data_IF_128435530307
#
_entry.id   IF_128435530307
#
_cell.length_a   1.000
_cell.length_b   1.000
_cell.length_c   1.000
_cell.angle_alpha   90.00
_cell.angle_beta   90.00
_cell.angle_gamma   90.00
#
_symmetry.space_group_name_H-M   'P 1'
#
loop_
_entity.id
_entity.type
_entity.pdbx_description
1 polymer ?
#
# COMPACT_ATOMS: atom_id res chain seq x y z
N UNK A 1 -15.94 1.27 16.73
CA UNK A 1 -15.44 0.37 15.32
C UNK A 1 -14.65 1.77 14.53
N UNK A 2 -13.26 1.62 14.30
CA UNK A 2 -12.77 2.90 13.26
C UNK A 2 -11.81 1.92 12.58
N UNK A 3 -11.25 2.58 11.70
CA UNK A 3 -10.48 2.56 10.40
C UNK A 3 -8.83 2.46 10.81
N UNK A 4 -8.05 1.50 10.21
CA UNK A 4 -6.85 1.53 10.26
C UNK A 4 -6.03 1.22 8.65
N UNK A 5 -5.48 2.62 7.90
CA UNK A 5 -4.84 1.92 6.78
C UNK A 5 -3.98 1.67 6.50
N UNK A 6 -3.40 0.85 5.74
CA UNK A 6 -2.42 -0.08 5.49
C UNK A 6 -1.66 0.48 3.79
N UNK A 7 -0.71 0.98 3.85
CA UNK A 7 0.23 0.91 2.95
C UNK A 7 0.93 -0.61 2.35
N UNK A 8 0.71 -1.07 1.11
CA UNK A 8 1.22 -2.37 0.89
C UNK A 8 2.77 -2.04 -0.14
N UNK A 9 3.32 -1.72 -0.83
CA UNK A 9 4.72 -2.06 -0.97
C UNK A 9 5.53 -0.91 0.25
N UNK A 10 6.55 -2.04 0.71
CA UNK A 10 7.00 -1.76 1.43
C UNK A 10 7.07 -1.60 2.97
N UNK A 11 5.36 -2.00 2.99
CA UNK A 11 4.72 -2.31 4.25
C UNK A 11 4.29 -3.65 4.22
N UNK A 12 3.37 -4.02 4.15
CA UNK A 12 2.60 -5.81 4.06
C UNK A 12 3.39 -6.36 3.81
N UNK A 13 3.82 -5.69 1.99
CA UNK A 13 4.86 -6.82 0.94
C UNK A 13 6.29 -6.15 1.02
N UNK A 14 6.86 -7.02 1.08
CA UNK A 14 8.42 -6.69 0.93
C UNK A 14 8.58 -7.35 -0.95
N UNK A 15 9.26 -5.95 -1.24
CA UNK A 15 9.19 -5.94 -3.18
C UNK A 15 10.55 -6.28 -3.39
N UNK A 16 11.81 -6.27 -2.65
CA UNK A 16 13.14 -6.15 -2.90
C UNK A 16 13.35 -6.87 -4.34
N UNK A 17 12.85 -8.44 -4.10
CA UNK A 17 13.08 -9.45 -5.27
C UNK A 17 12.33 -8.79 -6.48
N UNK A 18 10.80 -8.41 -6.48
CA UNK A 18 10.34 -7.89 -7.96
C UNK A 18 11.33 -6.79 -7.84
N UNK A 19 11.45 -6.06 -7.42
CA UNK A 19 12.55 -4.93 -7.57
C UNK A 19 13.73 -4.90 -8.00
N UNK A 20 14.50 -6.18 -7.99
CA UNK A 20 16.02 -6.38 -8.73
C UNK A 20 15.67 -7.34 -9.77
N UNK A 21 14.49 -8.06 -9.95
CA UNK A 21 14.39 -8.35 -11.24
C UNK A 21 13.81 -7.53 -12.17
N UNK A 22 13.55 -6.46 -11.97
CA UNK A 22 12.77 -5.40 -13.03
C UNK A 22 13.96 -4.49 -13.27
N UNK A 23 15.02 -3.87 -12.69
CA UNK A 23 15.70 -2.92 -12.57
C UNK A 23 16.28 -3.60 -14.06
N UNK A 24 16.78 -2.71 -14.71
CA UNK A 24 17.49 -2.88 -15.70
C UNK A 24 19.29 -2.51 -15.82
N UNK A 25 19.93 -2.93 -16.59
CA UNK A 25 21.34 -2.60 -16.10
C UNK A 25 22.12 -0.88 -16.26
N UNK A 26 21.37 -0.20 -16.60
CA UNK A 26 21.55 0.99 -16.63
C UNK A 26 20.46 1.97 -15.56
N UNK A 27 19.98 0.65 -14.78
CA UNK A 27 19.82 1.56 -13.21
C UNK A 27 18.36 1.46 -13.15
N UNK A 28 17.79 2.05 -14.50
CA UNK A 28 16.01 2.37 -14.85
C UNK A 28 15.53 1.33 -14.69
N UNK A 29 13.76 1.39 -13.99
CA UNK A 29 13.02 0.51 -13.86
C UNK A 29 12.58 -0.14 -15.12
N UNK A 30 11.96 -1.63 -15.11
CA UNK A 30 11.36 -1.57 -16.35
C UNK A 30 9.98 -2.00 -15.49
N UNK A 31 9.02 -1.14 -15.93
CA UNK A 31 7.54 -1.03 -15.51
C UNK A 31 6.92 -1.93 -15.82
N UNK A 32 6.93 -2.86 -17.35
CA UNK A 32 6.54 -4.02 -17.24
C UNK A 32 6.70 -5.06 -17.00
N UNK A 33 7.76 -5.54 -16.69
CA UNK A 33 7.91 -6.48 -15.45
C UNK A 33 8.01 -6.58 -14.39
N UNK A 34 8.10 -5.01 -13.91
CA UNK A 34 7.55 -4.37 -12.04
C UNK A 34 5.87 -4.82 -12.27
N UNK A 35 5.11 -4.55 -13.46
CA UNK A 35 3.68 -4.45 -13.00
C UNK A 35 3.55 -6.28 -13.64
N UNK A 36 4.06 -6.90 -13.88
CA UNK A 36 3.43 -8.11 -14.38
C UNK A 36 2.96 -9.03 -13.26
N UNK A 37 1.42 -9.23 -13.43
CA UNK A 37 1.17 -9.87 -12.07
C UNK A 37 1.59 -11.10 -11.91
N UNK A 38 1.89 -11.84 -12.85
CA UNK A 38 3.03 -13.17 -12.31
C UNK A 38 4.44 -12.87 -11.37
N UNK A 39 4.99 -11.68 -11.17
CA UNK A 39 5.89 -11.68 -10.60
C UNK A 39 5.49 -10.85 -9.15
N UNK A 40 4.33 -10.84 -9.03
CA UNK A 40 3.70 -10.63 -7.68
C UNK A 40 3.80 -11.79 -6.11
N UNK A 41 4.30 -12.60 -7.17
CA UNK A 41 4.52 -14.08 -5.81
C UNK A 41 5.62 -13.57 -5.35
N UNK A 42 6.59 -12.76 -6.26
CA UNK A 42 8.27 -12.67 -5.56
C UNK A 42 8.01 -11.90 -4.46
N UNK A 43 6.78 -11.12 -3.98
CA UNK A 43 6.82 -10.42 -2.87
C UNK A 43 7.08 -11.13 -1.58
N UNK A 44 8.02 -10.85 -0.81
CA UNK A 44 7.71 -11.47 0.61
C UNK A 44 6.94 -11.05 1.30
N UNK A 45 6.15 -11.45 2.70
CA UNK A 45 5.30 -11.07 3.52
C UNK A 45 6.35 -10.66 4.14
N UNK A 46 6.15 -9.07 5.24
CA UNK A 46 6.52 -8.29 6.34
C UNK A 46 5.88 -9.09 7.37
N UNK A 47 6.27 -9.87 8.13
CA UNK A 47 5.15 -10.80 9.18
C UNK A 47 4.89 -9.70 10.27
N UNK A 48 5.92 -9.02 10.43
CA UNK A 48 5.73 -7.94 11.85
C UNK A 48 4.56 -7.00 11.61
N UNK A 49 4.02 -6.38 10.21
CA UNK A 49 2.98 -5.54 10.12
C UNK A 49 1.56 -6.27 9.84
N UNK A 50 2.01 -7.27 9.39
CA UNK A 50 0.84 -8.71 8.65
C UNK A 50 0.04 -8.55 10.15
N UNK A 51 0.80 -9.09 11.00
CA UNK A 51 0.40 -9.17 12.27
C UNK A 51 -0.32 -8.24 13.33
N UNK A 52 0.37 -6.53 13.07
CA UNK A 52 -0.55 -5.73 13.23
C UNK A 52 -1.99 -5.69 12.59
N UNK A 53 -1.80 -5.75 11.15
CA UNK A 53 -3.12 -6.04 10.27
C UNK A 53 -4.05 -6.81 11.14
N UNK A 54 -3.98 -8.24 11.59
CA UNK A 54 -4.82 -9.14 12.26
C UNK A 54 -5.19 -8.66 13.76
N UNK A 55 -4.37 -8.12 14.17
CA UNK A 55 -4.71 -7.68 15.44
C UNK A 55 -5.61 -6.45 15.63
N UNK A 56 -5.36 -5.16 15.22
CA UNK A 56 -6.06 -4.70 15.06
C UNK A 56 -7.82 -5.07 14.22
N UNK A 57 -7.76 -6.00 13.42
CA UNK A 57 -8.74 -7.06 12.72
C UNK A 57 -9.66 -7.03 13.84
N UNK A 58 -8.85 -8.32 14.60
CA UNK A 58 -9.42 -8.97 15.69
C UNK A 58 -10.10 -7.82 16.49
N UNK A 59 -9.63 -6.75 16.93
CA UNK A 59 -10.12 -6.06 17.79
C UNK A 59 -10.79 -4.99 17.66
N UNK A 60 -11.61 -5.46 15.78
CA UNK A 60 -12.94 -4.63 15.70
C UNK A 60 -12.63 -3.58 14.49
N UNK A 61 -11.69 -3.34 14.89
CA UNK A 61 -11.14 -2.22 13.39
C UNK A 61 -11.24 -2.34 12.10
N UNK A 62 -11.91 -1.97 11.02
CA UNK A 62 -11.87 -1.98 9.94
C UNK A 62 -10.31 -1.88 8.79
N UNK A 63 -10.30 -2.66 8.43
CA UNK A 63 -8.61 -2.92 7.70
C UNK A 63 -8.72 -2.25 6.12
N UNK A 64 -8.44 -0.97 6.01
CA UNK A 64 -8.30 -0.21 4.65
C UNK A 64 -6.66 -0.45 4.49
N UNK A 65 -6.46 -1.12 2.97
CA UNK A 65 -5.31 -1.12 2.07
C UNK A 65 -5.31 -0.13 0.69
N UNK A 66 -4.37 0.72 1.01
CA UNK A 66 -4.36 1.76 -0.05
C UNK A 66 -3.25 1.67 -0.58
N UNK A 67 -3.17 1.58 -2.18
CA UNK A 67 -1.67 0.64 -2.95
C UNK A 67 -1.73 2.10 -4.32
N UNK A 68 -0.38 2.27 -4.46
CA UNK A 68 -0.14 2.66 -5.74
C UNK A 68 0.15 1.86 -6.88
N UNK A 69 -0.46 0.62 -6.54
CA UNK A 69 -0.45 -0.28 -7.43
C UNK A 69 -0.95 -0.35 -8.66
N UNK A 70 -0.77 -0.23 -10.08
CA UNK A 70 -1.92 -0.35 -11.06
C UNK A 70 -3.01 -1.73 -10.80
N UNK A 71 -4.12 -1.42 -10.45
CA UNK A 71 -5.18 -2.15 -10.63
C UNK A 71 -5.35 -3.55 -11.57
N UNK A 72 -4.57 -3.25 -12.82
CA UNK A 72 -4.31 -3.94 -13.40
C UNK A 72 -3.32 -5.47 -12.84
N UNK A 73 -3.11 -5.29 -11.78
CA UNK A 73 -2.50 -6.25 -10.62
C UNK A 73 -3.65 -7.03 -9.71
N UNK A 74 -5.13 -6.45 -9.72
CA UNK A 74 -5.77 -6.80 -8.43
C UNK A 74 -5.82 -7.89 -8.30
N UNK A 75 -6.10 -8.95 -9.53
CA UNK A 75 -6.65 -10.30 -8.94
C UNK A 75 -5.01 -10.84 -8.07
N UNK A 76 -4.08 -10.46 -8.78
CA UNK A 76 -2.84 -11.41 -8.66
C UNK A 76 -2.37 -10.86 -6.96
N UNK A 77 -2.37 -9.42 -6.46
CA UNK A 77 -2.16 -8.79 -5.41
C UNK A 77 -3.69 -9.14 -4.37
N UNK A 78 -4.86 -9.45 -4.65
CA UNK A 78 -5.87 -10.53 -3.50
C UNK A 78 -5.57 -11.86 -3.51
N UNK A 79 -4.85 -12.49 -4.27
CA UNK A 79 -4.21 -13.74 -4.41
C UNK A 79 -3.19 -13.91 -3.16
N UNK A 80 -2.50 -12.99 -3.37
CA UNK A 80 -1.27 -12.99 -2.71
C UNK A 80 -1.56 -12.62 -1.40
N UNK A 81 -2.73 -11.32 -0.64
CA UNK A 81 -3.09 -11.32 0.59
C UNK A 81 -4.06 -12.50 0.72
N UNK A 82 -4.57 -12.63 0.16
CA UNK A 82 -5.48 -14.46 0.72
C UNK A 82 -4.13 -15.05 1.01
N UNK A 83 -3.08 -15.07 0.45
CA UNK A 83 -1.98 -16.49 0.90
C UNK A 83 -1.55 -16.28 1.73
N UNK A 84 -1.23 -14.97 2.58
CA UNK A 84 -0.38 -14.37 3.49
C UNK A 84 -1.49 -13.94 4.64
N UNK A 85 -2.85 -14.38 4.45
CA UNK A 85 -3.59 -14.19 5.81
C UNK A 85 -3.69 -12.53 6.33
N UNK A 86 -3.32 -11.77 5.12
CA UNK A 86 -4.11 -10.53 5.00
C UNK A 86 -5.01 -10.12 5.16
N UNK A 87 -5.69 -9.38 6.34
CA UNK A 87 -7.31 -8.73 6.72
C UNK A 87 -7.47 -7.43 5.61
N UNK A 88 -8.55 -7.67 4.65
CA UNK A 88 -9.06 -6.19 4.25
C UNK A 88 -10.15 -6.02 4.21
N UNK A 89 -10.50 -4.79 4.70
CA UNK A 89 -12.07 -4.68 4.20
C UNK A 89 -12.47 -3.55 2.95
N UNK A 90 -11.86 -2.72 2.51
CA UNK A 90 -11.64 -2.11 1.28
C UNK A 90 -9.64 -2.09 1.02
N UNK A 91 -10.08 -2.09 -0.43
CA UNK A 91 -8.67 -2.61 -0.98
C UNK A 91 -8.92 -1.20 -2.68
N UNK A 92 -7.97 0.01 -2.16
CA UNK A 92 -8.09 0.61 -3.25
C UNK A 92 -6.96 0.63 -4.21
N UNK A 93 -6.48 0.50 -5.62
CA UNK A 93 -5.21 0.74 -6.09
C UNK A 93 -4.97 1.62 -6.97
N UNK A 94 -4.16 1.85 -7.57
CA UNK A 94 -4.00 2.87 -9.07
C UNK A 94 -4.90 2.64 -10.02
N UNK A 95 -6.13 3.28 -10.53
CA UNK A 95 -6.65 3.38 -11.79
C UNK A 95 -5.48 3.57 -13.03
N UNK A 96 -6.50 2.87 -14.48
CA UNK A 96 -5.54 2.20 -14.84
C UNK A 96 -5.62 3.23 -16.43
N UNK A 97 -6.82 4.25 -15.70
CA UNK A 97 -6.84 5.51 -16.99
C UNK A 97 -5.24 6.12 -17.22
N UNK A 98 -5.33 7.38 -18.16
CA UNK A 98 -4.26 7.99 -18.35
C UNK A 98 -3.82 9.23 -17.24
N UNK A 99 -5.23 9.26 -16.55
CA UNK A 99 -5.33 11.46 -15.46
C UNK A 99 -4.65 10.43 -14.33
N UNK A 100 -4.75 8.74 -13.91
CA UNK A 100 -3.86 8.34 -12.91
C UNK A 100 -2.66 7.65 -12.72
N UNK A 101 -2.07 7.56 -14.00
CA UNK A 101 -0.79 7.04 -14.65
C UNK A 101 0.20 7.56 -13.69
N UNK A 102 1.14 8.58 -13.70
CA UNK A 102 1.71 9.60 -13.29
C UNK A 102 1.13 10.55 -12.38
N UNK A 103 0.14 10.36 -11.33
CA UNK A 103 0.28 10.48 -10.66
C UNK A 103 0.79 10.18 -8.94
N UNK A 104 1.65 10.97 -8.52
CA UNK A 104 2.69 10.70 -7.29
C UNK A 104 1.75 9.53 -6.27
N UNK A 105 2.16 8.78 -5.68
CA UNK A 105 1.40 8.44 -4.64
C UNK A 105 0.65 9.12 -3.62
N UNK A 106 1.45 10.20 -3.26
CA UNK A 106 0.75 10.90 -2.03
C UNK A 106 -0.26 11.71 -2.31
N UNK A 107 -1.11 12.32 -3.68
CA UNK A 107 -1.41 12.95 -4.28
C UNK A 107 -2.68 11.95 -4.38
N UNK A 108 -2.35 10.52 -4.83
CA UNK A 108 -3.39 9.85 -5.04
C UNK A 108 -3.78 9.06 -3.61
N UNK A 109 -3.16 9.10 -2.84
CA UNK A 109 -3.15 8.47 -1.37
C UNK A 109 -4.63 9.70 -0.72
N UNK A 110 -4.20 11.26 -0.93
CA UNK A 110 -4.56 12.19 -0.82
C UNK A 110 -6.23 12.61 -1.15
N UNK A 111 -6.02 11.90 -2.59
CA UNK A 111 -7.85 12.11 -2.89
C UNK A 111 -8.64 11.20 -1.99
N UNK A 112 -8.43 9.87 -2.29
CA UNK A 112 -8.84 8.69 -1.44
C UNK A 112 -8.83 9.18 -0.29
N UNK A 113 -8.40 9.29 0.51
CA UNK A 113 -8.79 10.23 2.03
C UNK A 113 -9.66 10.76 1.54
N UNK A 114 -9.70 11.81 1.04
CA UNK A 114 -10.74 12.66 0.71
C UNK A 114 -12.52 12.24 0.20
N UNK A 115 -11.93 10.98 -0.40
CA UNK A 115 -13.38 10.58 -1.13
C UNK A 115 -13.91 9.69 -0.14
N UNK A 116 -12.89 9.15 0.51
CA UNK A 116 -13.35 7.26 1.94
C UNK A 116 -13.71 8.50 3.29
N UNK A 117 -13.26 9.27 3.64
CA UNK A 117 -13.15 9.74 4.84
C UNK A 117 -14.17 11.15 5.36
N UNK A 118 -15.02 11.49 5.26
CA UNK A 118 -15.78 12.70 5.63
C UNK A 118 -15.15 13.26 6.71
N UNK A 119 -15.03 12.21 8.13
CA UNK A 119 -14.51 12.76 9.32
C UNK A 119 -12.90 11.66 9.88
N UNK A 120 -11.87 12.73 9.42
CA UNK A 120 -10.56 11.63 9.75
C UNK A 120 -10.52 11.24 11.18
N UNK A 121 -11.06 11.96 12.32
CA UNK A 121 -11.41 11.06 13.80
C UNK A 121 -11.62 9.84 13.29
N UNK A 122 -12.39 8.92 12.59
CA UNK A 122 -12.78 7.57 12.13
C UNK A 122 -11.61 6.64 11.91
N UNK A 123 -10.34 7.34 11.55
CA UNK A 123 -8.98 7.12 11.38
C UNK A 123 -8.29 6.63 12.68
N UNK A 124 -7.97 5.77 13.37
CA UNK A 124 -6.98 5.19 13.95
C UNK A 124 -5.58 5.47 14.07
N UNK A 125 -4.95 5.08 13.23
CA UNK A 125 -3.95 5.38 12.35
C UNK A 125 -3.31 4.92 11.25
N UNK A 126 -2.57 5.00 10.58
CA UNK A 126 -1.68 4.81 8.96
C UNK A 126 -0.58 4.28 9.47
N UNK A 127 -0.16 2.82 8.66
CA UNK A 127 1.46 2.41 8.54
C UNK A 127 1.30 2.34 7.02
N UNK A 128 2.66 3.03 6.76
CA UNK A 128 3.53 3.28 5.29
C UNK A 128 4.67 3.49 5.52
N UNK A 129 5.79 3.55 4.80
CA UNK A 129 6.86 3.58 4.95
C UNK A 129 7.94 4.59 3.72
N UNK A 130 6.92 5.09 3.10
CA UNK A 130 7.71 6.52 1.98
C UNK A 130 7.26 7.51 2.46
N UNK A 131 8.82 8.38 2.83
CA UNK A 131 8.77 9.29 3.44
C UNK A 131 7.51 10.65 2.87
N UNK A 132 7.53 10.81 1.63
CA UNK A 132 6.65 11.42 0.87
C UNK A 132 5.03 11.13 1.45
N UNK A 133 5.13 10.24 1.47
CA UNK A 133 3.44 9.57 1.84
C UNK A 133 3.38 9.78 3.23
N UNK A 134 4.17 9.42 3.96
CA UNK A 134 3.58 9.36 5.79
C UNK A 134 4.03 11.00 5.82
N UNK A 135 4.77 12.06 5.39
CA UNK A 135 4.31 13.71 5.58
C UNK A 135 3.15 14.07 5.15
N UNK A 136 2.58 13.07 3.99
CA UNK A 136 1.05 13.57 3.66
C UNK A 136 0.03 13.41 4.48
N UNK A 137 0.35 12.04 5.50
CA UNK A 137 -0.50 11.57 6.29
C UNK A 137 -0.42 12.46 8.00
N UNK A 138 0.38 12.87 7.61
CA UNK A 138 0.73 13.74 9.02
C UNK A 138 0.39 15.04 9.29
N UNK A 139 0.64 15.43 8.05
CA UNK A 139 0.18 16.84 7.44
C UNK A 139 -1.78 16.92 7.22
N UNK A 140 -1.89 15.71 7.57
CA UNK A 140 -3.61 15.51 7.40
C UNK A 140 -4.03 15.75 9.11
N UNK A 141 -2.98 15.53 9.60
CA UNK A 141 -3.42 15.44 11.37
C UNK A 141 -3.45 14.06 12.07
N UNK A 142 -2.99 12.62 11.11
CA UNK A 142 -2.84 11.77 11.29
C UNK A 142 -1.84 10.94 11.89
N UNK A 143 -2.17 10.42 12.67
CA UNK A 143 -0.54 9.41 13.24
C UNK A 143 -0.06 8.38 12.42
N UNK A 144 0.67 8.51 11.75
CA UNK A 144 1.60 7.53 10.96
C UNK A 144 2.50 6.95 11.63
N UNK A 145 2.40 5.66 11.37
CA UNK A 145 3.66 4.54 12.06
C UNK A 145 4.34 4.18 10.42
N UNK A 146 5.40 4.98 10.88
CA UNK A 146 6.62 4.96 9.90
C UNK A 146 7.30 3.39 9.99
N UNK A 147 6.97 2.37 9.24
CA UNK A 147 7.68 0.92 9.60
C UNK A 147 8.91 0.51 8.96
N UNK A 148 9.68 1.34 8.19
CA UNK A 148 11.05 1.36 7.14
C UNK A 148 11.34 2.64 6.54
N UNK A 149 12.22 3.34 6.67
CA UNK A 149 13.45 4.30 6.15
C UNK A 149 12.50 4.23 4.92
N UNK A 150 12.32 5.34 4.28
CA UNK A 150 11.70 5.70 2.67
C UNK A 150 11.81 6.98 1.91
N UNK A 151 13.12 7.13 1.80
CA UNK A 151 13.50 8.06 1.42
C UNK A 151 13.81 8.40 -0.26
N UNK A 152 12.57 7.58 -0.95
CA UNK A 152 12.78 7.25 -2.23
C UNK A 152 11.00 7.74 -2.85
#
# INVERSE_FOLDING_TARGET
MKNVIFDLDGTLALIDDRRKISTKPNGKMDWDVFFDPKNIDLDQPNHGVIAMAQTLKAAGHRIIILSGRSKATKDATKAWLRKFDVPFDILKMRPTSKDFMFMPDDQLKQMWLDQLFTDKNDIVCVFDDRQKVVDMWRNNGLTCMQVAPGNF
#
